data_IF_750415606789
#
_entry.id   IF_750415606789
#
_cell.length_a   1.000
_cell.length_b   1.000
_cell.length_c   1.000
_cell.angle_alpha   90.00
_cell.angle_beta   90.00
_cell.angle_gamma   90.00
#
_symmetry.space_group_name_H-M   'P 1'
#
loop_
_entity.id
_entity.type
_entity.pdbx_description
1 polymer ?
#
# COMPACT_ATOMS: atom_id res chain seq x y z
N UNK A 1 -4.54 1.22 -13.44
CA UNK A 1 -4.19 -0.01 -12.20
C UNK A 1 -3.48 1.10 -11.44
N UNK A 2 -2.54 2.27 -11.26
CA UNK A 2 -2.32 2.40 -10.38
C UNK A 2 -2.49 3.48 -9.59
N UNK A 3 -3.88 4.04 -10.29
CA UNK A 3 -4.79 4.83 -8.83
C UNK A 3 -5.75 3.75 -7.91
N UNK A 4 -6.10 2.87 -8.23
CA UNK A 4 -6.48 2.07 -7.27
C UNK A 4 -5.77 1.04 -6.43
N UNK A 5 -3.93 1.26 -6.99
CA UNK A 5 -3.16 0.61 -5.80
C UNK A 5 -3.27 1.42 -4.78
N UNK A 6 -2.78 2.97 -5.32
CA UNK A 6 -2.74 4.22 -4.61
C UNK A 6 -4.21 4.97 -3.98
N UNK A 7 -5.14 4.21 -4.16
CA UNK A 7 -6.29 4.49 -3.20
C UNK A 7 -6.22 3.56 -2.10
N UNK A 8 -6.07 2.14 -2.47
CA UNK A 8 -6.01 1.38 -1.10
C UNK A 8 -4.68 1.31 -0.55
N UNK A 9 -3.45 1.95 -0.66
CA UNK A 9 -2.42 2.29 0.25
C UNK A 9 -3.30 3.88 0.95
N UNK A 10 -4.06 4.56 0.61
CA UNK A 10 -4.09 5.75 0.88
C UNK A 10 -5.21 5.63 2.39
N UNK A 11 -5.90 4.92 2.12
CA UNK A 11 -6.99 4.48 2.83
C UNK A 11 -6.37 3.36 4.22
N UNK A 12 -5.70 2.78 3.39
CA UNK A 12 -4.85 1.91 4.88
C UNK A 12 -3.84 3.06 5.44
N UNK A 13 -3.47 4.10 5.17
CA UNK A 13 -2.54 4.59 5.18
C UNK A 13 -3.43 5.77 6.77
N UNK A 14 -4.33 6.20 6.07
CA UNK A 14 -5.64 7.07 6.96
C UNK A 14 -5.96 5.95 7.62
N UNK A 15 -6.35 5.31 8.12
CA UNK A 15 -7.16 4.59 9.14
C UNK A 15 -6.24 3.70 9.78
N UNK A 16 -4.49 3.63 9.93
CA UNK A 16 -3.68 3.09 11.17
C UNK A 16 -3.41 4.69 11.21
N UNK A 17 -2.95 5.82 10.35
CA UNK A 17 -2.96 7.17 11.48
C UNK A 17 -4.31 7.78 12.40
N UNK A 18 -5.14 7.47 11.80
CA UNK A 18 -6.40 7.31 12.84
C UNK A 18 -6.84 6.87 14.17
N UNK A 19 -5.40 5.62 14.19
CA UNK A 19 -5.80 4.72 15.10
C UNK A 19 -4.32 5.10 15.89
N UNK A 20 -3.94 6.09 15.66
CA UNK A 20 -2.76 6.70 16.17
C UNK A 20 -1.51 5.86 16.21
N UNK A 21 -1.60 5.71 15.07
CA UNK A 21 0.07 4.32 14.39
C UNK A 21 1.21 5.75 14.21
N UNK A 22 2.54 5.38 14.26
CA UNK A 22 3.41 6.53 13.83
C UNK A 22 3.62 6.49 11.86
N UNK A 23 4.04 7.64 11.59
CA UNK A 23 3.90 7.81 10.25
C UNK A 23 4.78 6.34 9.66
N UNK A 24 5.44 5.99 10.33
CA UNK A 24 6.44 4.78 9.87
C UNK A 24 6.13 3.59 9.51
N UNK A 25 5.20 3.35 10.14
CA UNK A 25 3.88 2.31 10.99
C UNK A 25 3.05 2.46 9.74
N UNK A 26 2.23 3.41 9.49
CA UNK A 26 1.14 3.30 8.25
C UNK A 26 1.71 3.33 7.18
N UNK A 27 2.61 3.68 6.97
CA UNK A 27 3.49 3.53 5.34
C UNK A 27 3.81 2.06 5.26
N UNK A 28 4.35 1.64 5.89
CA UNK A 28 4.01 -0.05 5.98
C UNK A 28 3.02 -0.80 5.72
N UNK A 29 2.32 -0.25 6.56
CA UNK A 29 0.94 -1.03 6.48
C UNK A 29 0.14 -0.74 4.90
N UNK A 30 0.17 0.48 4.83
CA UNK A 30 -0.43 1.01 2.99
C UNK A 30 0.51 0.47 2.15
N UNK A 31 1.49 0.13 2.29
CA UNK A 31 2.47 -0.65 1.21
C UNK A 31 2.10 -1.65 1.19
N UNK A 32 1.91 -2.81 2.35
CA UNK A 32 1.74 -3.89 2.40
C UNK A 32 0.18 -4.49 1.74
N UNK A 33 -0.99 -3.44 2.41
CA UNK A 33 -2.11 -3.39 1.35
C UNK A 33 -2.58 -3.38 0.18
N UNK A 34 -1.20 -1.97 -0.48
CA UNK A 34 -1.38 -1.59 -2.00
C UNK A 34 -0.57 -3.13 -2.91
N UNK A 35 -0.08 -4.06 -1.92
CA UNK A 35 1.12 -4.93 -2.24
C UNK A 35 -0.09 -6.59 -2.55
N UNK A 36 -0.27 -6.45 -1.20
CA UNK A 36 -1.85 -7.23 -1.19
C UNK A 36 -3.13 -7.49 -1.95
N UNK A 37 -3.64 -5.92 -2.47
CA UNK A 37 -4.64 -5.84 -3.99
C UNK A 37 -3.65 -5.87 -5.02
N UNK A 38 -2.23 -5.74 -5.36
CA UNK A 38 -1.73 -5.98 -6.92
C UNK A 38 -1.88 -7.35 -6.81
N UNK A 39 -1.25 -8.11 -5.80
CA UNK A 39 -1.28 -9.39 -6.07
C UNK A 39 -2.50 -9.83 -6.14
N UNK A 40 -3.76 -9.93 -5.56
CA UNK A 40 -4.74 -10.67 -5.66
C UNK A 40 -5.73 -10.26 -7.17
N UNK A 41 -5.06 -9.03 -7.99
CA UNK A 41 -5.68 -9.24 -9.09
C UNK A 41 -4.87 -9.21 -10.36
N UNK A 42 -3.66 -9.79 -10.07
CA UNK A 42 -2.62 -10.34 -11.13
C UNK A 42 -2.08 -11.33 -10.78
N UNK A 43 -2.44 -12.31 -9.82
CA UNK A 43 -1.60 -13.22 -9.65
C UNK A 43 -0.33 -13.03 -9.15
N UNK A 44 0.51 -12.20 -9.17
CA UNK A 44 1.82 -11.96 -8.98
C UNK A 44 2.15 -12.17 -7.25
N UNK A 45 3.41 -13.07 -7.38
CA UNK A 45 3.46 -13.51 -6.06
C UNK A 45 3.42 -12.26 -5.05
N UNK A 46 3.74 -12.02 -3.75
CA UNK A 46 3.37 -10.95 -2.96
C UNK A 46 4.91 -10.17 -2.71
N UNK A 47 6.28 -11.15 -3.10
CA UNK A 47 7.71 -10.02 -3.39
C UNK A 47 7.69 -9.27 -4.33
N UNK A 48 7.03 -9.71 -5.55
CA UNK A 48 6.74 -9.07 -6.82
C UNK A 48 5.96 -8.16 -6.45
N UNK A 49 4.98 -8.40 -6.13
CA UNK A 49 3.29 -6.93 -5.72
C UNK A 49 4.34 -6.14 -4.85
N UNK A 50 4.77 -6.59 -3.90
CA UNK A 50 5.35 -5.30 -3.06
C UNK A 50 6.54 -4.66 -4.03
N UNK A 51 7.52 -4.88 -4.73
CA UNK A 51 8.31 -4.69 -5.44
C UNK A 51 7.89 -3.18 -6.49
N UNK A 52 6.79 -4.07 -6.83
CA UNK A 52 5.80 -2.98 -8.12
C UNK A 52 5.66 -2.11 -7.52
N UNK A 53 4.86 -2.22 -5.71
CA UNK A 53 3.83 -1.15 -4.89
C UNK A 53 5.01 -0.08 -4.33
N UNK A 54 6.47 -0.20 -3.77
CA UNK A 54 7.99 0.55 -3.55
C UNK A 54 7.95 1.09 -4.81
N UNK A 55 7.86 0.75 -5.75
CA UNK A 55 8.47 1.06 -6.99
C UNK A 55 7.56 2.59 -7.76
N UNK A 56 6.23 2.80 -7.00
CA UNK A 56 5.56 3.77 -7.30
C UNK A 56 6.14 4.72 -6.73
N UNK A 57 6.70 4.74 -4.92
CA UNK A 57 7.35 6.14 -4.64
C UNK A 57 5.75 6.41 -3.98
N UNK A 58 4.71 5.81 -3.40
CA UNK A 58 3.50 6.16 -3.15
C UNK A 58 4.01 7.12 -1.81
N UNK A 59 3.49 8.12 -1.31
CA UNK A 59 3.27 8.90 0.05
C UNK A 59 1.76 8.95 0.14
N UNK A 60 1.61 9.26 1.20
CA UNK A 60 0.19 9.91 1.86
C UNK A 60 0.04 11.08 1.53
N UNK A 61 -1.34 10.74 1.13
CA UNK A 61 -2.05 12.85 0.68
C UNK A 61 -2.46 13.48 1.59
#
# INVERSE_FOLDING_TARGET
MRKMIAEAYDETVAEALAQGQPQTVAHREGVTAAAMFLSSMTGLEDAAARTSVESLRLEAA
#
